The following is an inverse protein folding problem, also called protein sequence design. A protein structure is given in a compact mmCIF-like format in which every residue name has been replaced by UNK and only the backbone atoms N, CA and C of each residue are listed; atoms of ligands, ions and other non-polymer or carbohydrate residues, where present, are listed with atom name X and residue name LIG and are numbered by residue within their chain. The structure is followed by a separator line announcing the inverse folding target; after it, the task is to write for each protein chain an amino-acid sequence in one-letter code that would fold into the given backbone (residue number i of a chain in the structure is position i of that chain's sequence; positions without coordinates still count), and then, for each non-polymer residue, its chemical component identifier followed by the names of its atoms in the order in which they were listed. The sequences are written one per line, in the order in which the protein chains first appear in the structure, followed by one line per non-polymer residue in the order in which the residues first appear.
data_IF_005081359970
#
_entry.id   IF_005081359970
#
_cell.length_a   1.000
_cell.length_b   1.000
_cell.length_c   1.000
_cell.angle_alpha   90.00
_cell.angle_beta   90.00
_cell.angle_gamma   90.00
#
_symmetry.space_group_name_H-M   'P 1'
#
loop_
_entity.id
_entity.type
_entity.pdbx_description
1 polymer ?
#
# COMPACT_ATOMS: atom_id res chain seq x y z
N UNK A 1 -10.95 -6.56 -15.65
CA UNK A 1 -10.79 -5.27 -14.77
C UNK A 1 -11.17 -5.29 -13.30
N UNK A 2 -12.47 -5.29 -12.83
CA UNK A 2 -12.45 -5.74 -11.23
C UNK A 2 -11.60 -6.21 -10.14
N UNK A 3 -11.01 -7.45 -10.65
CA UNK A 3 -9.46 -8.22 -10.31
C UNK A 3 -8.93 -7.05 -10.28
N UNK A 4 -8.14 -6.33 -10.86
CA UNK A 4 -6.75 -5.47 -11.08
C UNK A 4 -7.38 -4.33 -10.50
N UNK A 5 -8.56 -3.68 -10.37
CA UNK A 5 -8.52 -2.41 -9.51
C UNK A 5 -8.92 -3.03 -8.43
N UNK A 6 -9.26 -3.91 -7.89
CA UNK A 6 -9.22 -4.27 -6.20
C UNK A 6 -7.70 -4.60 -5.92
N UNK A 7 -6.66 -5.19 -6.81
CA UNK A 7 -5.63 -5.35 -6.11
C UNK A 7 -4.51 -3.94 -6.35
N UNK A 8 -4.80 -2.83 -6.90
CA UNK A 8 -4.28 -1.62 -6.58
C UNK A 8 -5.02 -1.14 -5.76
N UNK A 9 -6.26 -0.86 -5.60
CA UNK A 9 -7.41 -0.40 -4.06
C UNK A 9 -6.68 -0.83 -2.95
N UNK A 10 -6.43 -1.98 -3.08
CA UNK A 10 -6.31 -2.71 -1.26
C UNK A 10 -5.06 -1.63 -0.68
N UNK A 11 -3.77 -2.06 -1.73
CA UNK A 11 -2.45 -1.63 -1.55
C UNK A 11 -2.10 -0.07 -1.60
N UNK A 12 -2.88 0.87 -1.96
CA UNK A 12 -2.69 1.70 -2.00
C UNK A 12 -2.95 2.65 -0.25
N UNK A 13 -1.72 3.78 -0.42
CA UNK A 13 -1.32 4.05 1.00
C UNK A 13 -1.62 2.96 2.15
N UNK A 14 -0.91 2.04 2.24
CA UNK A 14 -0.92 1.00 3.06
C UNK A 14 -1.37 1.17 4.57
N UNK A 15 0.16 1.99 4.80
CA UNK A 15 0.21 2.35 6.17
C UNK A 15 -0.87 3.37 6.61
N UNK A 16 -1.42 3.86 5.98
CA UNK A 16 -2.79 4.35 6.19
C UNK A 16 -3.94 3.84 6.60
N UNK A 17 -5.54 3.97 7.36
CA UNK A 17 -6.39 3.53 7.34
C UNK A 17 -6.74 2.77 5.95
N UNK A 18 -7.61 2.02 5.72
CA UNK A 18 -8.11 1.49 4.34
C UNK A 18 -9.52 2.54 3.99
N UNK A 19 -9.24 3.20 2.99
CA UNK A 19 -10.34 4.49 2.52
C UNK A 19 -11.36 3.81 1.60
N UNK A 20 -11.24 2.81 1.47
CA UNK A 20 -12.40 2.50 0.23
C UNK A 20 -13.39 1.61 1.25
N UNK A 21 -14.72 2.78 1.16
CA UNK A 21 -16.04 2.04 1.70
C UNK A 21 -15.85 0.46 1.63
N UNK A 22 -16.29 0.19 0.06
CA UNK A 22 -16.36 -1.36 0.14
C UNK A 22 -15.68 -2.47 0.11
N UNK A 23 -13.92 -2.11 0.22
CA UNK A 23 -13.42 -3.18 1.18
C UNK A 23 -13.76 -2.69 2.37
N UNK A 24 -13.43 -2.05 2.99
CA UNK A 24 -13.64 -1.75 4.56
C UNK A 24 -15.06 -2.81 5.10
N UNK A 25 -16.48 -2.50 4.31
CA UNK A 25 -16.99 -3.62 4.49
C UNK A 25 -17.12 -5.20 4.24
N UNK A 26 -16.39 -5.53 3.60
CA UNK A 26 -16.34 -6.91 3.15
C UNK A 26 -15.23 -7.21 4.42
N UNK A 27 -14.15 -6.52 4.37
CA UNK A 27 -13.40 -6.60 5.19
C UNK A 27 -13.35 -6.35 7.08
N UNK A 28 -14.87 -6.67 7.30
CA UNK A 28 -15.34 -6.64 8.71
C UNK A 28 -14.84 -8.21 9.49
N UNK A 29 -14.87 -9.49 8.26
CA UNK A 29 -15.48 -10.80 9.02
C UNK A 29 -14.15 -11.35 8.43
N UNK A 30 -13.34 -11.91 8.82
CA UNK A 30 -12.25 -13.24 8.47
C UNK A 30 -12.88 -14.94 8.01
N UNK A 31 -12.38 -14.98 7.43
CA UNK A 31 -12.92 -16.11 6.58
C UNK A 31 -12.02 -17.28 6.89
N UNK A 32 -12.31 -17.91 8.31
CA UNK A 32 -11.40 -19.26 8.81
C UNK A 32 -12.09 -20.53 8.33
N UNK A 33 -13.53 -20.74 8.06
CA UNK A 33 -13.90 -22.04 7.50
C UNK A 33 -13.29 -23.03 6.46
N UNK A 34 -12.79 -24.08 6.85
CA UNK A 34 -11.89 -25.17 6.23
C UNK A 34 -12.81 -25.15 4.81
N UNK A 35 -13.63 -25.24 4.98
CA UNK A 35 -14.87 -25.39 3.46
C UNK A 35 -14.51 -24.65 2.36
N UNK A 36 -14.36 -23.17 2.64
CA UNK A 36 -13.51 -22.22 1.37
C UNK A 36 -12.54 -22.72 1.09
N UNK A 37 -11.62 -23.42 1.27
CA UNK A 37 -9.88 -23.32 0.99
C UNK A 37 -9.63 -24.98 0.43
N UNK A 38 -8.86 -25.26 -0.56
CA UNK A 38 -8.17 -26.29 -1.48
C UNK A 38 -7.87 -27.28 -0.49
N UNK A 39 -6.95 -26.49 0.44
CA UNK A 39 -5.89 -27.30 1.48
C UNK A 39 -5.73 -26.26 2.60
N UNK A 40 -6.33 -26.44 4.02
CA UNK A 40 -5.92 -26.40 5.35
C UNK A 40 -4.96 -26.76 5.96
N UNK A 41 -4.03 -26.53 6.04
CA UNK A 41 -2.83 -26.92 6.88
C UNK A 41 -2.64 -25.88 8.36
N UNK A 42 -2.05 -26.20 9.14
CA UNK A 42 -1.32 -26.04 10.67
C UNK A 42 -0.58 -25.16 10.64
N UNK A 43 -0.11 -23.96 9.62
CA UNK A 43 0.05 -22.54 9.63
C UNK A 43 -1.04 -21.62 9.57
N UNK A 44 -1.81 -22.20 8.24
CA UNK A 44 -3.37 -21.50 8.48
C UNK A 44 -4.20 -21.33 10.18
N UNK A 45 -3.84 -22.76 10.57
CA UNK A 45 -4.81 -22.93 11.86
C UNK A 45 -3.94 -21.55 13.48
N UNK A 46 -2.38 -21.80 13.34
CA UNK A 46 -1.48 -21.34 14.03
C UNK A 46 -1.91 -19.61 14.00
N UNK A 47 -1.77 -19.57 12.42
CA UNK A 47 -2.33 -17.80 12.12
C UNK A 47 -3.17 -17.32 13.08
N UNK A 48 -4.43 -18.26 12.80
CA UNK A 48 -5.95 -17.88 13.22
C UNK A 48 -5.63 -17.55 14.82
N UNK A 49 -5.05 -18.72 15.27
CA UNK A 49 -4.78 -18.76 17.19
C UNK A 49 -4.38 -17.59 17.56
N UNK A 50 -3.46 -17.40 16.46
CA UNK A 50 -2.51 -15.74 17.05
C UNK A 50 -3.51 -14.36 16.98
N UNK A 51 -4.26 -14.48 15.86
CA UNK A 51 -4.87 -13.42 15.66
C UNK A 51 -5.71 -13.60 16.94
N UNK A 52 -6.65 -14.48 17.50
CA UNK A 52 -7.65 -14.72 18.38
C UNK A 52 -7.11 -14.27 19.85
N UNK A 53 -6.14 -14.55 19.87
CA UNK A 53 -5.31 -14.24 20.76
C UNK A 53 -4.26 -13.07 21.44
N UNK A 54 -4.17 -11.87 20.18
CA UNK A 54 -4.23 -11.05 19.81
C UNK A 54 -2.15 -10.60 19.74
N UNK A 55 -2.17 -11.95 19.33
CA UNK A 55 -0.89 -12.35 19.31
C UNK A 55 -0.10 -12.04 17.70
N UNK A 56 -0.18 -11.28 17.12
CA UNK A 56 0.10 -11.14 15.15
C UNK A 56 0.80 -9.90 16.02
N UNK A 57 2.04 -10.16 14.53
CA UNK A 57 3.15 -8.59 15.04
C UNK A 57 1.62 -7.47 14.73
N UNK A 58 2.28 -6.41 15.70
CA UNK A 58 1.39 -5.36 15.49
C UNK A 58 1.36 -3.97 14.56
N UNK A 59 0.72 -3.47 13.99
CA UNK A 59 0.51 -2.38 12.71
C UNK A 59 1.73 -1.68 13.29
N UNK A 60 2.14 -0.86 12.30
CA UNK A 60 3.32 0.15 12.42
C UNK A 60 4.77 -0.41 12.95
N UNK A 61 4.75 -1.65 13.32
CA UNK A 61 5.78 -1.97 13.17
C UNK A 61 6.99 -2.77 12.35
N UNK A 62 8.15 -3.07 12.37
CA UNK A 62 8.88 -3.81 11.47
C UNK A 62 8.76 -5.09 11.37
N UNK A 63 7.87 -4.94 9.64
CA UNK A 63 8.27 -6.38 9.54
C UNK A 63 9.42 -6.92 8.76
N UNK A 64 10.13 -8.13 8.46
CA UNK A 64 11.39 -8.73 8.16
C UNK A 64 10.94 -10.24 7.99
N UNK A 65 10.71 -10.70 6.54
CA UNK A 65 10.70 -11.83 6.02
C UNK A 65 11.70 -12.98 6.52
N UNK A 66 13.15 -12.43 7.20
CA UNK A 66 14.02 -13.14 7.37
C UNK A 66 14.06 -13.25 9.59
N UNK A 67 13.01 -12.38 10.17
CA UNK A 67 12.46 -13.04 10.83
C UNK A 67 11.26 -14.24 11.45
N UNK A 68 12.11 -15.09 12.13
CA UNK A 68 11.52 -16.29 11.97
C UNK A 68 10.21 -16.29 12.54
N UNK A 69 9.53 -15.64 13.23
CA UNK A 69 8.33 -15.13 14.39
C UNK A 69 7.34 -14.76 13.02
N UNK A 70 7.80 -13.38 12.69
CA UNK A 70 6.85 -12.70 11.30
C UNK A 70 6.85 -13.60 10.14
N UNK A 71 7.87 -14.31 9.79
CA UNK A 71 7.69 -15.69 8.47
C UNK A 71 6.69 -16.55 8.27
N UNK A 72 6.56 -17.01 9.71
CA UNK A 72 5.64 -17.74 10.38
C UNK A 72 4.33 -17.26 10.21
N UNK A 73 4.11 -16.32 10.65
CA UNK A 73 2.78 -15.57 10.46
C UNK A 73 2.78 -15.14 9.16
N UNK A 74 3.38 -14.44 7.99
CA UNK A 74 3.38 -14.34 7.20
C UNK A 74 2.64 -15.56 6.34
N UNK A 75 3.60 -16.64 6.01
CA UNK A 75 3.25 -18.04 6.02
C UNK A 75 2.07 -18.62 6.07
N UNK A 76 1.81 -18.37 7.30
CA UNK A 76 -0.12 -18.95 7.75
C UNK A 76 -1.05 -17.17 6.65
N UNK A 77 -0.51 -16.42 6.66
CA UNK A 77 -1.28 -15.43 5.80
C UNK A 77 -1.65 -15.85 4.59
N UNK A 78 -0.58 -16.31 3.90
CA UNK A 78 -0.30 -16.44 2.71
C UNK A 78 -1.22 -17.60 2.17
N UNK A 79 -1.30 -18.61 3.06
CA UNK A 79 -1.82 -19.64 2.86
C UNK A 79 -3.43 -19.86 2.82
N UNK A 80 -3.67 -18.57 3.39
CA UNK A 80 -5.24 -18.02 3.60
C UNK A 80 -5.52 -17.57 2.10
N UNK A 81 -4.67 -17.09 1.60
CA UNK A 81 -4.85 -15.88 0.13
C UNK A 81 -4.52 -17.15 -0.97
N UNK A 82 -3.23 -18.04 -0.41
CA UNK A 82 -3.09 -18.90 -2.10
C UNK A 82 -4.42 -20.06 -1.68
N UNK A 83 -4.68 -20.57 -0.75
CA UNK A 83 -5.94 -21.91 -1.05
C UNK A 83 -7.53 -21.50 -0.87
N UNK A 84 -7.71 -20.43 -1.15
CA UNK A 84 -8.92 -19.67 -1.24
C UNK A 84 -9.41 -20.31 -2.60
N UNK A 85 -10.50 -21.26 -2.81
CA UNK A 85 -11.44 -21.76 -3.39
C UNK A 85 -11.89 -21.16 -4.70
N UNK A 86 -12.44 -19.62 -4.24
CA UNK A 86 -13.18 -18.64 -5.18
C UNK A 86 -12.45 -16.99 -4.78
N UNK A 87 -12.94 -15.94 -6.05
CA UNK A 87 -12.86 -15.05 -5.10
C UNK A 87 -12.92 -14.05 -4.15
N UNK A 88 -14.59 -14.11 -3.85
CA UNK A 88 -15.06 -13.89 -2.81
C UNK A 88 -14.10 -14.22 -1.28
N UNK A 89 -13.91 -15.49 -1.06
CA UNK A 89 -12.75 -15.83 -0.05
C UNK A 89 -11.55 -14.69 0.05
N UNK A 90 -11.24 -15.32 -0.81
CA UNK A 90 -9.68 -14.42 -1.31
C UNK A 90 -10.23 -12.72 -0.92
N UNK A 91 -10.89 -12.57 -1.58
CA UNK A 91 -11.03 -10.76 -1.45
C UNK A 91 -11.54 -10.22 -0.11
N UNK A 92 -12.47 -11.10 0.54
CA UNK A 92 -12.35 -10.90 2.10
C UNK A 92 -11.51 -10.98 3.37
N UNK A 93 -10.58 -12.20 2.66
CA UNK A 93 -9.54 -12.40 3.92
C UNK A 93 -8.03 -11.49 3.15
N UNK A 94 -7.87 -11.17 2.43
CA UNK A 94 -7.17 -9.69 1.97
C UNK A 94 -7.82 -8.43 2.34
N UNK A 95 -8.81 -7.68 2.23
CA UNK A 95 -9.74 -6.63 2.75
C UNK A 95 -9.13 -7.21 4.26
N UNK A 96 -9.91 -8.19 5.07
CA UNK A 96 -9.96 -8.44 6.59
C UNK A 96 -7.64 -7.66 6.77
N UNK A 97 -6.81 -8.73 6.44
CA UNK A 97 -5.98 -8.49 6.48
C UNK A 97 -5.01 -6.83 6.29
N UNK A 98 -5.63 -6.03 4.90
CA UNK A 98 -5.40 -4.87 5.32
C UNK A 98 -6.05 -4.18 6.22
N UNK A 99 -6.75 -4.40 7.30
CA UNK A 99 -7.51 -3.67 8.12
C UNK A 99 -6.66 -4.31 9.45
N UNK A 100 -6.30 -5.41 9.20
CA UNK A 100 -5.79 -6.33 11.18
C UNK A 100 -4.60 -6.59 11.03
N UNK A 101 -3.74 -6.81 9.83
CA UNK A 101 -2.54 -7.44 9.79
C UNK A 101 -1.15 -6.31 9.59
N UNK A 102 -0.02 -6.51 10.17
CA UNK A 102 0.70 -5.47 10.01
C UNK A 102 1.50 -5.56 8.37
N UNK A 103 1.34 -3.91 8.05
CA UNK A 103 1.59 -3.76 6.59
C UNK A 103 2.37 -4.24 5.74
N UNK A 104 3.93 -4.27 6.20
CA UNK A 104 4.88 -5.34 5.70
C UNK A 104 4.37 -6.53 5.54
N UNK A 105 3.73 -7.12 6.26
CA UNK A 105 3.33 -8.70 6.38
C UNK A 105 2.14 -8.82 5.54
N UNK A 106 1.34 -7.79 5.44
CA UNK A 106 0.25 -8.21 4.57
C UNK A 106 0.88 -8.21 3.10
N UNK A 107 1.16 -6.83 2.31
CA UNK A 107 2.11 -6.86 1.47
C UNK A 107 2.66 -7.74 1.03
N UNK A 108 3.61 -8.45 2.08
CA UNK A 108 4.20 -9.54 1.66
C UNK A 108 3.30 -10.60 1.13
N UNK A 109 2.29 -11.08 2.34
CA UNK A 109 1.57 -12.29 1.57
C UNK A 109 1.04 -12.49 1.06
N UNK A 110 0.62 -11.12 -0.02
CA UNK A 110 -0.41 -10.87 -1.35
C UNK A 110 0.11 -10.73 -2.24
N UNK A 111 1.39 -10.45 -2.17
CA UNK A 111 2.15 -10.48 -3.42
C UNK A 111 2.66 -12.01 -3.79
N UNK A 112 3.36 -12.75 -3.00
CA UNK A 112 3.45 -13.94 -2.81
C UNK A 112 1.72 -14.95 -3.26
N UNK A 113 0.56 -14.20 -2.89
CA UNK A 113 -0.13 -15.09 -3.57
C UNK A 113 -0.53 -14.76 -4.87
N UNK A 114 -0.40 -13.20 -5.19
CA UNK A 114 -0.53 -12.99 -6.55
C UNK A 114 0.69 -13.58 -7.28
N UNK A 115 1.80 -13.79 -7.34
CA UNK A 115 2.67 -14.40 -7.75
C UNK A 115 2.41 -15.90 -8.41
N UNK A 116 1.95 -16.50 -7.18
CA UNK A 116 1.69 -18.26 -7.22
C UNK A 116 0.71 -18.67 -7.55
N UNK A 117 -0.71 -17.68 -7.43
CA UNK A 117 -1.61 -18.54 -7.85
C UNK A 117 -2.05 -18.60 -9.29
N UNK A 118 -2.79 -19.35 -9.75
CA UNK A 118 -2.51 -20.02 -11.62
C UNK A 118 -3.53 -19.08 -12.05
N UNK A 119 -4.44 -18.94 -10.99
CA UNK A 119 -6.03 -17.80 -11.54
C UNK A 119 -5.65 -16.32 -11.69
N UNK A 120 -4.29 -15.92 -11.41
CA UNK A 120 -4.23 -14.96 -10.95
C UNK A 120 -3.31 -14.48 -12.58
N UNK A 121 -3.05 -15.43 -13.35
CA UNK A 121 -2.27 -15.06 -14.24
C UNK A 121 -2.57 -13.86 -15.06
N UNK A 122 -1.59 -12.71 -15.40
CA UNK A 122 -1.76 -11.38 -15.68
C UNK A 122 -1.87 -10.26 -15.04
N UNK A 123 -2.81 -11.01 -13.66
CA UNK A 123 -2.77 -9.78 -12.58
C UNK A 123 -1.65 -9.13 -12.13
N UNK A 124 -1.26 -7.84 -12.21
CA UNK A 124 -0.22 -7.35 -11.15
C UNK A 124 -0.31 -6.69 -10.24
N UNK A 125 0.44 -6.17 -9.16
CA UNK A 125 0.62 -5.32 -8.00
C UNK A 125 1.63 -4.29 -8.88
N UNK A 126 1.13 -2.68 -8.14
CA UNK A 126 2.43 -1.80 -8.22
C UNK A 126 3.39 -2.44 -8.06
N UNK A 127 4.43 -1.76 -8.15
CA UNK A 127 6.08 -1.89 -7.78
C UNK A 127 6.12 -1.56 -6.29
N UNK A 128 7.10 -2.50 -5.61
CA UNK A 128 7.31 -2.25 -3.92
C UNK A 128 7.68 -0.82 -3.98
N UNK A 129 8.57 0.07 -4.56
CA UNK A 129 8.73 1.08 -4.62
C UNK A 129 7.18 1.99 -4.27
N UNK A 130 6.49 1.79 -4.89
CA UNK A 130 5.09 2.40 -4.88
C UNK A 130 4.40 2.56 -3.98
N UNK A 131 4.76 1.36 -3.34
CA UNK A 131 3.91 0.72 -1.89
C UNK A 131 4.39 1.24 -1.27
N UNK A 132 5.66 1.08 -0.86
CA UNK A 132 6.99 1.49 0.29
C UNK A 132 7.52 2.49 -0.39
N UNK A 133 7.61 3.84 -0.33
CA UNK A 133 8.41 4.74 -1.03
C UNK A 133 9.82 5.12 -0.18
N UNK A 134 9.48 4.38 1.50
CA UNK A 134 10.21 5.04 2.68
C UNK A 134 11.89 4.05 2.52
N UNK A 135 11.46 2.65 1.98
CA UNK A 135 12.61 1.86 1.65
C UNK A 135 13.63 2.45 0.72
N UNK A 136 13.26 3.07 -0.57
CA UNK A 136 13.92 2.90 -1.36
C UNK A 136 14.21 4.48 -1.81
N UNK A 137 13.70 5.57 -1.19
CA UNK A 137 14.10 7.27 -1.43
C UNK A 137 14.84 7.68 0.18
N UNK A 138 15.68 8.56 0.10
CA UNK A 138 16.19 9.28 1.13
C UNK A 138 15.51 9.66 2.24
N UNK A 139 15.78 9.41 3.58
CA UNK A 139 14.82 10.71 4.70
C UNK A 139 14.55 11.93 4.26
N UNK A 140 15.71 12.80 3.74
CA UNK A 140 15.14 14.34 3.62
C UNK A 140 14.35 14.37 2.50
N UNK A 141 14.04 13.18 1.72
CA UNK A 141 13.13 13.63 0.27
C UNK A 141 11.67 13.12 0.95
N UNK A 142 11.69 12.18 1.61
CA UNK A 142 10.59 11.53 2.32
C UNK A 142 9.82 12.60 2.85
N UNK A 143 11.01 13.35 4.00
CA UNK A 143 10.50 14.60 4.79
C UNK A 143 9.80 15.59 4.38
N UNK A 144 10.43 15.72 2.54
CA UNK A 144 9.83 16.64 2.10
C UNK A 144 8.72 16.28 1.41
N UNK A 145 8.32 15.28 0.73
CA UNK A 145 7.17 14.95 0.43
C UNK A 145 5.96 14.66 1.52
N UNK A 146 6.33 14.51 2.62
CA UNK A 146 5.47 14.40 3.53
C UNK A 146 5.04 15.83 4.19
N UNK A 147 5.87 16.62 4.24
CA UNK A 147 5.42 17.70 4.09
C UNK A 147 4.96 18.95 3.04
N UNK A 148 5.11 18.24 1.92
CA UNK A 148 4.23 18.79 1.05
C UNK A 148 3.04 19.56 0.93
N UNK A 149 2.62 20.28 0.91
CA UNK A 149 1.02 21.09 1.27
C UNK A 149 0.74 21.36 -0.50
N UNK A 150 -0.15 20.82 -1.02
CA UNK A 150 -0.19 21.42 -2.47
C UNK A 150 -0.75 22.77 -2.62
N UNK A 151 -1.64 23.47 -1.85
CA UNK A 151 -2.69 24.14 -1.91
C UNK A 151 -1.67 25.49 -1.43
N UNK A 152 -0.48 25.65 -0.18
CA UNK A 152 0.54 26.35 0.04
C UNK A 152 1.74 26.59 -1.77
N UNK A 153 1.93 25.49 -1.87
CA UNK A 153 2.65 25.46 -3.42
C UNK A 153 1.64 26.29 -4.41
N UNK A 154 0.57 25.38 -4.66
CA UNK A 154 -0.18 26.31 -5.85
C UNK A 154 -0.09 28.10 -5.38
N UNK A 155 -0.67 28.05 -4.67
CA UNK A 155 -0.85 29.83 -4.08
C UNK A 155 0.68 30.58 -3.98
N UNK A 156 1.59 30.02 -3.44
CA UNK A 156 3.19 30.80 -4.12
C UNK A 156 3.49 30.29 -5.44
N UNK A 157 3.38 29.60 -6.25
CA UNK A 157 3.58 30.01 -7.65
C UNK A 157 2.11 31.07 -8.22
N UNK A 158 1.25 31.11 -7.80
CA UNK A 158 0.38 31.86 -8.60
C UNK A 158 0.89 33.73 -7.61
N UNK A 159 1.37 33.64 -7.09
CA UNK A 159 1.95 35.08 -6.16
C UNK A 159 3.43 34.97 -6.92
N UNK A 160 4.11 34.19 -7.55
CA UNK A 160 5.04 34.04 -8.42
C UNK A 160 4.85 34.72 -9.55
N UNK A 161 3.89 34.08 -10.53
CA UNK A 161 3.34 34.46 -12.11
C UNK A 161 2.89 36.34 -11.50
N UNK A 162 2.32 36.64 -10.47
CA UNK A 162 1.52 38.32 -10.69
C UNK A 162 3.25 38.98 -10.41
N UNK A 163 4.01 38.76 -9.36
CA UNK A 163 5.23 39.34 -9.19
C UNK A 163 5.92 39.62 -10.53
N UNK A 164 5.63 38.35 -11.15
CA UNK A 164 7.04 38.27 -12.87
C UNK A 164 6.13 38.91 -13.65
N UNK A 165 4.53 38.88 -13.44
CA UNK A 165 3.63 39.53 -14.60
C UNK A 165 4.12 41.28 -14.39
N UNK A 166 3.92 41.68 -13.07
CA UNK A 166 3.90 43.00 -12.50
C UNK A 166 5.57 43.42 -13.11
N UNK A 167 7.05 42.80 -13.05
CA UNK A 167 7.91 43.38 -13.48
C UNK A 167 7.96 43.17 -14.99
N UNK A 168 7.13 42.43 -15.08
CA UNK A 168 7.72 42.28 -16.94
C UNK A 168 6.22 43.37 -17.79
N UNK A 169 5.52 43.41 -17.18
CA UNK A 169 4.30 44.43 -17.45
C UNK A 169 5.45 46.15 -17.98
N UNK A 170 6.17 46.37 -16.86
CA UNK A 170 6.77 47.49 -17.09
C UNK A 170 8.22 47.28 -18.14
N UNK A 171 8.66 45.84 -18.19
CA UNK A 171 10.19 45.94 -18.97
C UNK A 171 9.67 45.99 -20.49
N UNK A 172 8.71 46.60 -20.84
CA UNK A 172 8.26 46.98 -22.55
C UNK A 172 9.62 48.11 -22.68
N UNK A 173 10.33 48.64 -21.77
CA UNK A 173 11.32 49.77 -22.21
C UNK A 173 12.51 49.23 -21.61
N UNK A 174 12.76 48.00 -20.99
CA UNK A 174 13.88 47.72 -20.69
C UNK A 174 14.79 46.18 -21.18
N UNK A 175 14.76 46.28 -22.58
CA UNK A 175 15.60 45.65 -23.50
C UNK A 175 17.27 45.60 -23.69
N UNK A 176 17.58 45.28 -22.39
CA UNK A 176 18.64 45.62 -22.31
C UNK A 176 19.71 44.63 -21.26
N UNK A 177 20.42 43.85 -21.47
CA UNK A 177 21.48 43.19 -20.51
C UNK A 177 21.37 42.00 -19.82
N UNK A 178 21.86 40.98 -20.07
CA UNK A 178 22.19 39.99 -19.64
C UNK A 178 21.87 39.31 -18.81
N UNK A 179 21.50 37.43 -19.23
CA UNK A 179 20.83 36.14 -18.81
C UNK A 179 22.58 35.51 -18.29
N UNK A 180 22.84 35.70 -16.99
CA UNK A 180 23.52 34.22 -16.77
C UNK A 180 22.94 34.10 -15.56
N UNK A 181 22.89 32.49 -15.02
CA UNK A 181 23.96 31.76 -14.55
C UNK A 181 23.22 30.34 -14.28
N UNK A 182 23.96 29.75 -14.22
CA UNK A 182 24.18 27.79 -13.70
C UNK A 182 22.97 27.51 -12.99
#
# INVERSE_FOLDING_TARGET
LERQKFLFEIVYRVEDPLMFEEHIKTGHTFVYDKAHYTHYDQYMEKFYESYKMSALLPRGEFFGALVKTHLKQAYGLFNFFYYAKDWETFQANVAWARIHVNEGMFVYALTLAVIHRDDFKGLILPSIYEIFPQYFFNSKFIYEAEKFDYQTWSKYIQYEKELHDVYHKENRYYNQGYFYVK
#
